data_IF_915832197713
#
_entry.id   IF_915832197713
#
_cell.length_a   1.000
_cell.length_b   1.000
_cell.length_c   1.000
_cell.angle_alpha   90.00
_cell.angle_beta   90.00
_cell.angle_gamma   90.00
#
_symmetry.space_group_name_H-M   'P 1'
#
loop_
_entity.id
_entity.type
_entity.pdbx_description
1 polymer ?
#
# COMPACT_ATOMS: atom_id res chain seq x y z
N UNK A 1 -34.66 -41.35 -5.77
CA UNK A 1 -33.26 -40.96 -5.70
C UNK A 1 -32.15 -40.53 -6.20
N UNK A 2 -32.17 -38.91 -7.07
CA UNK A 2 -31.34 -38.21 -8.16
C UNK A 2 -29.79 -38.79 -7.96
N UNK A 3 -28.91 -39.17 -8.58
CA UNK A 3 -28.15 -39.04 -9.93
C UNK A 3 -27.71 -37.32 -10.25
N UNK A 4 -26.15 -37.33 -10.45
CA UNK A 4 -25.39 -36.62 -10.56
C UNK A 4 -25.44 -35.01 -10.23
N UNK A 5 -24.08 -34.80 -9.48
CA UNK A 5 -23.89 -33.88 -9.84
C UNK A 5 -22.33 -33.97 -10.33
N UNK A 6 -21.34 -33.15 -11.46
CA UNK A 6 -20.60 -33.03 -11.53
C UNK A 6 -20.31 -31.48 -11.24
N UNK A 7 -19.75 -31.26 -10.56
CA UNK A 7 -19.12 -29.84 -10.41
C UNK A 7 -17.62 -29.88 -10.65
N UNK A 8 -17.33 -29.30 -11.82
CA UNK A 8 -16.24 -28.66 -12.75
C UNK A 8 -15.06 -27.88 -11.43
N UNK A 9 -13.97 -28.87 -11.11
CA UNK A 9 -13.31 -28.41 -9.92
C UNK A 9 -12.44 -27.90 -11.21
N UNK A 10 -11.95 -26.89 -10.99
CA UNK A 10 -10.55 -26.59 -12.28
C UNK A 10 -9.18 -25.62 -11.37
N UNK A 11 -9.97 -25.04 -10.30
CA UNK A 11 -8.87 -24.22 -9.28
C UNK A 11 -8.13 -25.18 -8.12
N UNK A 12 -8.78 -25.82 -7.61
CA UNK A 12 -8.43 -26.87 -6.34
C UNK A 12 -7.21 -27.82 -6.58
N UNK A 13 -7.07 -28.30 -8.14
CA UNK A 13 -6.45 -29.20 -8.87
C UNK A 13 -5.18 -28.66 -9.00
N UNK A 14 -4.83 -26.97 -8.67
CA UNK A 14 -3.39 -26.83 -8.39
C UNK A 14 -2.62 -26.28 -7.56
N UNK A 15 -3.66 -26.16 -6.48
CA UNK A 15 -3.08 -26.03 -5.09
C UNK A 15 -3.37 -27.31 -4.04
N UNK A 16 -3.83 -28.55 -4.13
CA UNK A 16 -4.04 -29.93 -3.61
C UNK A 16 -4.67 -29.36 -1.74
N UNK A 17 -5.80 -28.62 -1.70
CA UNK A 17 -6.14 -28.02 -0.91
C UNK A 17 -6.94 -29.49 -0.52
N UNK A 18 -7.63 -30.30 0.53
CA UNK A 18 -8.38 -31.17 1.13
C UNK A 18 -9.77 -31.26 0.15
N UNK A 19 -10.77 -31.57 -0.31
CA UNK A 19 -11.84 -31.71 -0.95
C UNK A 19 -13.19 -31.22 0.17
N UNK A 20 -12.82 -31.63 1.40
CA UNK A 20 -14.15 -32.25 2.31
C UNK A 20 -14.87 -31.14 2.84
N UNK A 21 -14.57 -29.44 2.83
CA UNK A 21 -15.56 -28.70 3.31
C UNK A 21 -15.29 -27.02 2.57
N UNK A 22 -15.02 -26.93 1.62
CA UNK A 22 -14.17 -26.06 1.21
C UNK A 22 -15.07 -25.05 -0.37
N UNK A 23 -15.40 -24.11 0.11
CA UNK A 23 -16.49 -23.37 -0.92
C UNK A 23 -15.49 -22.17 -1.10
N UNK A 24 -14.87 -22.18 -2.73
CA UNK A 24 -13.54 -21.40 -3.45
C UNK A 24 -14.43 -20.38 -3.93
N UNK A 25 -13.86 -19.13 -4.09
CA UNK A 25 -14.45 -17.75 -4.70
C UNK A 25 -12.91 -17.75 -5.95
N UNK A 26 -13.26 -17.82 -7.32
CA UNK A 26 -12.40 -17.53 -8.50
C UNK A 26 -11.51 -16.04 -8.87
N UNK A 27 -11.77 -15.16 -8.36
CA UNK A 27 -11.64 -13.81 -8.55
C UNK A 27 -11.01 -13.13 -7.45
N UNK A 28 -10.78 -13.90 -5.87
CA UNK A 28 -9.66 -13.24 -5.05
C UNK A 28 -9.60 -14.19 -4.06
N UNK A 29 -8.62 -15.14 -4.36
CA UNK A 29 -7.86 -16.22 -3.43
C UNK A 29 -7.04 -15.06 -2.73
N UNK A 30 -7.79 -14.58 -1.43
CA UNK A 30 -6.55 -13.97 -0.60
C UNK A 30 -5.21 -14.87 -0.13
N UNK A 31 -4.32 -14.78 -0.51
CA UNK A 31 -2.97 -15.24 -0.46
C UNK A 31 -1.94 -14.19 0.07
N UNK A 32 -1.38 -14.48 1.03
CA UNK A 32 -0.71 -13.42 1.97
C UNK A 32 0.57 -14.25 2.42
N UNK A 33 1.68 -13.93 2.49
CA UNK A 33 2.94 -14.45 2.68
C UNK A 33 3.43 -13.87 4.28
N UNK A 34 3.67 -14.78 5.32
CA UNK A 34 3.97 -14.13 6.72
C UNK A 34 5.40 -13.31 6.50
N UNK A 35 5.32 -12.15 6.93
CA UNK A 35 6.32 -11.29 7.79
C UNK A 35 7.69 -11.96 8.12
N UNK A 36 7.55 -12.96 8.97
CA UNK A 36 8.31 -13.38 9.96
C UNK A 36 8.32 -14.86 9.04
N UNK A 37 8.17 -15.79 8.42
CA UNK A 37 8.63 -16.69 7.17
C UNK A 37 8.57 -16.41 5.93
N UNK A 38 9.55 -16.43 5.24
CA UNK A 38 9.05 -16.44 3.70
C UNK A 38 8.51 -17.59 2.96
N UNK A 39 8.48 -18.24 3.65
CA UNK A 39 8.40 -20.22 3.02
C UNK A 39 6.80 -20.30 3.60
N UNK A 40 6.21 -19.78 3.97
CA UNK A 40 4.97 -19.85 4.92
C UNK A 40 3.79 -18.53 4.41
N UNK A 41 3.20 -19.21 3.67
CA UNK A 41 2.01 -18.90 2.76
C UNK A 41 0.55 -19.15 3.72
N UNK A 42 -0.18 -17.76 3.22
CA UNK A 42 -1.63 -18.38 3.52
C UNK A 42 -2.81 -18.12 2.59
N UNK A 43 -3.65 -19.04 2.99
CA UNK A 43 -4.42 -18.97 1.73
C UNK A 43 -6.44 -18.96 2.59
N UNK A 44 -7.32 -18.50 1.72
CA UNK A 44 -8.21 -17.67 2.67
C UNK A 44 -9.72 -18.46 1.95
N UNK A 45 -10.76 -18.95 2.53
CA UNK A 45 -11.60 -19.40 1.91
C UNK A 45 -12.89 -18.79 2.67
N UNK A 46 -13.79 -19.66 3.62
CA UNK A 46 -14.66 -19.91 4.81
C UNK A 46 -13.70 -19.70 6.28
N UNK A 47 -12.32 -20.64 5.58
CA UNK A 47 -11.93 -21.29 6.79
C UNK A 47 -9.96 -20.76 6.68
N UNK A 48 -9.41 -20.21 7.15
CA UNK A 48 -7.58 -20.27 6.81
C UNK A 48 -6.59 -21.49 7.00
N UNK A 49 -6.19 -21.35 5.88
CA UNK A 49 -5.05 -22.35 5.59
C UNK A 49 -3.52 -21.44 5.59
N UNK A 50 -2.48 -22.77 5.77
CA UNK A 50 -1.11 -22.72 5.73
C UNK A 50 -0.26 -23.48 5.05
N UNK A 51 0.62 -23.26 3.78
CA UNK A 51 1.37 -23.73 3.26
C UNK A 51 3.04 -23.77 4.06
N UNK A 52 4.15 -24.60 3.89
CA UNK A 52 5.31 -24.64 4.13
C UNK A 52 6.29 -24.88 3.30
N UNK A 53 5.47 -25.38 2.03
CA UNK A 53 5.97 -26.21 1.12
C UNK A 53 5.39 -25.64 -0.37
N UNK A 54 5.16 -24.50 -0.50
CA UNK A 54 5.04 -24.19 -1.99
C UNK A 54 3.80 -24.10 -2.37
N UNK A 55 2.52 -24.72 -1.41
CA UNK A 55 1.66 -24.80 -1.79
C UNK A 55 1.13 -26.52 -2.19
N UNK A 56 2.35 -27.13 -2.37
CA UNK A 56 2.42 -28.65 -2.41
C UNK A 56 1.18 -29.72 -1.25
N UNK A 57 1.38 -28.67 0.08
CA UNK A 57 0.41 -28.93 0.81
C UNK A 57 -0.46 -28.23 1.89
N UNK A 58 -1.69 -28.50 2.10
CA UNK A 58 -2.43 -27.07 2.85
C UNK A 58 -2.89 -28.01 4.39
N UNK A 59 -2.69 -26.91 5.50
CA UNK A 59 -2.99 -27.04 6.61
C UNK A 59 -4.18 -26.05 7.07
N UNK A 60 -5.56 -26.51 7.36
CA UNK A 60 -6.40 -25.14 7.89
C UNK A 60 -5.54 -25.10 9.57
N UNK A 61 -5.93 -24.02 9.76
CA UNK A 61 -5.43 -23.54 11.03
C UNK A 61 -6.82 -22.30 11.43
N UNK A 62 -7.88 -22.56 11.11
CA UNK A 62 -9.02 -22.05 11.71
C UNK A 62 -10.64 -22.75 11.38
N UNK A 63 -11.36 -22.73 12.49
CA UNK A 63 -12.70 -22.92 11.99
C UNK A 63 -12.97 -22.32 11.27
N UNK A 64 -14.35 -22.25 10.80
CA UNK A 64 -14.93 -21.17 10.04
C UNK A 64 -15.53 -20.05 10.74
N UNK A 65 -14.81 -19.24 9.96
CA UNK A 65 -14.86 -17.59 10.68
C UNK A 65 -15.59 -16.51 10.13
N UNK A 66 -16.34 -17.05 9.34
CA UNK A 66 -17.68 -16.62 8.82
C UNK A 66 -18.99 -16.71 9.72
N UNK A 67 -20.35 -15.90 9.07
CA UNK A 67 -21.41 -16.16 9.76
C UNK A 67 -21.95 -17.90 9.36
N UNK A 68 -21.47 -18.24 8.24
CA UNK A 68 -21.89 -19.37 8.08
C UNK A 68 -23.09 -19.94 7.51
N UNK A 69 -23.99 -18.59 7.34
CA UNK A 69 -25.41 -18.71 6.86
C UNK A 69 -25.31 -19.63 5.76
N UNK A 70 -26.51 -20.80 6.00
CA UNK A 70 -26.77 -21.54 5.12
C UNK A 70 -28.01 -20.81 4.08
N UNK A 71 -28.27 -20.28 4.65
CA UNK A 71 -29.72 -19.25 3.36
C UNK A 71 -29.48 -18.33 2.39
N UNK A 72 -27.56 -18.46 2.35
CA UNK A 72 -27.18 -17.83 1.25
C UNK A 72 -26.23 -18.64 0.73
N UNK A 73 -26.00 -19.78 1.26
CA UNK A 73 -24.73 -20.57 0.62
C UNK A 73 -26.00 -21.90 -0.56
N UNK A 74 -26.60 -21.14 -1.22
CA UNK A 74 -27.30 -21.94 -2.71
C UNK A 74 -26.71 -21.44 -4.03
N UNK A 75 -27.18 -22.27 -4.73
CA UNK A 75 -26.70 -21.80 -5.90
C UNK A 75 -27.50 -20.51 -6.60
N UNK A 76 -27.11 -19.94 -7.07
CA UNK A 76 -27.22 -18.68 -7.90
C UNK A 76 -28.13 -18.90 -9.56
N UNK A 77 -28.83 -18.02 -9.48
CA UNK A 77 -29.11 -17.53 -10.78
C UNK A 77 -31.26 -18.24 -10.64
N UNK A 78 -31.61 -18.78 -9.39
CA UNK A 78 -32.71 -18.53 -9.37
C UNK A 78 -33.12 -20.28 -9.67
N UNK A 79 -34.48 -20.41 -9.74
CA UNK A 79 -34.96 -21.60 -10.04
C UNK A 79 -34.86 -22.85 -11.23
N UNK A 80 -34.63 -21.58 -12.53
CA UNK A 80 -34.53 -21.83 -13.60
C UNK A 80 -33.16 -21.67 -14.54
N UNK A 81 -32.65 -21.04 -14.24
CA UNK A 81 -31.25 -21.07 -14.90
C UNK A 81 -29.82 -20.99 -13.58
N UNK A 82 -29.07 -22.25 -13.34
CA UNK A 82 -28.13 -22.34 -12.27
C UNK A 82 -26.90 -20.97 -12.95
N UNK A 83 -26.29 -19.99 -12.35
CA UNK A 83 -25.47 -19.48 -12.85
C UNK A 83 -24.56 -19.32 -11.28
N UNK A 84 -23.85 -20.58 -11.34
CA UNK A 84 -22.49 -20.31 -10.01
C UNK A 84 -21.17 -19.86 -10.90
N UNK A 85 -20.97 -18.84 -11.39
CA UNK A 85 -19.26 -18.69 -11.77
C UNK A 85 -18.55 -18.45 -10.31
N UNK A 86 -19.11 -18.58 -9.08
CA UNK A 86 -18.27 -18.50 -7.71
C UNK A 86 -18.13 -17.20 -7.57
N UNK A 87 -18.49 -16.56 -8.37
CA UNK A 87 -18.22 -14.33 -8.10
C UNK A 87 -19.53 -14.29 -6.77
N UNK A 88 -20.67 -15.77 -6.50
CA UNK A 88 -21.83 -15.06 -6.00
C UNK A 88 -21.92 -15.75 -4.79
N UNK A 89 -20.35 -16.56 -4.11
CA UNK A 89 -20.11 -17.44 -2.98
C UNK A 89 -20.18 -16.01 -1.92
N UNK A 90 -20.85 -16.31 -1.14
CA UNK A 90 -20.68 -15.73 0.36
C UNK A 90 -20.51 -16.25 1.63
N UNK A 91 -20.13 -15.68 2.48
CA UNK A 91 -19.47 -16.09 3.61
C UNK A 91 -18.00 -16.17 3.70
N UNK A 92 -17.16 -15.73 2.93
CA UNK A 92 -16.10 -15.85 3.02
C UNK A 92 -15.16 -14.77 3.34
N UNK A 93 -14.17 -15.33 4.25
CA UNK A 93 -12.90 -14.60 4.37
C UNK A 93 -12.23 -13.89 3.49
N UNK A 94 -12.28 -12.32 3.78
CA UNK A 94 -12.03 -11.83 2.67
C UNK A 94 -11.05 -10.81 2.62
N UNK A 95 -10.60 -10.92 3.67
CA UNK A 95 -8.96 -10.16 4.55
C UNK A 95 -8.33 -10.51 5.36
N UNK A 96 -7.23 -10.64 5.34
CA UNK A 96 -6.71 -11.30 6.61
C UNK A 96 -5.27 -10.77 6.16
N UNK A 97 -4.45 -10.83 7.33
CA UNK A 97 -2.76 -10.72 8.01
C UNK A 97 -2.58 -11.36 8.92
N UNK A 98 -0.46 -11.48 8.81
CA UNK A 98 -0.10 -11.78 10.23
C UNK A 98 0.82 -10.65 10.84
N UNK A 99 0.65 -10.45 11.67
CA UNK A 99 1.43 -9.13 12.11
C UNK A 99 2.79 -8.84 12.05
N UNK A 100 2.92 -7.53 11.14
CA UNK A 100 4.98 -7.35 10.96
C UNK A 100 5.30 -7.62 12.20
N UNK A 101 4.44 -6.70 13.39
CA UNK A 101 5.10 -6.81 14.53
C UNK A 101 5.42 -7.70 15.65
N UNK A 102 4.78 -8.68 15.61
CA UNK A 102 4.05 -9.99 16.25
C UNK A 102 3.84 -11.46 15.72
N UNK A 103 5.11 -12.15 15.47
CA UNK A 103 4.77 -13.63 14.53
C UNK A 103 3.86 -14.45 15.84
N UNK A 104 2.46 -15.10 14.25
CA UNK A 104 1.57 -15.87 14.82
C UNK A 104 0.28 -15.07 15.54
N UNK A 105 0.61 -14.17 15.63
CA UNK A 105 -0.62 -13.10 15.56
C UNK A 105 -1.60 -12.81 14.13
N UNK A 106 -2.44 -13.32 13.85
CA UNK A 106 -3.37 -13.46 12.42
C UNK A 106 -4.80 -12.93 13.27
N UNK A 107 -5.04 -12.13 11.90
CA UNK A 107 -6.06 -11.00 11.68
C UNK A 107 -6.76 -11.67 10.59
N UNK A 108 -8.45 -11.58 10.66
CA UNK A 108 -9.49 -11.57 9.40
C UNK A 108 -10.62 -11.03 9.58
N UNK A 109 -11.18 -10.32 8.41
CA UNK A 109 -12.25 -9.84 8.21
C UNK A 109 -13.23 -10.33 7.16
N UNK A 110 -14.25 -11.00 7.40
CA UNK A 110 -15.43 -11.64 6.53
C UNK A 110 -16.02 -10.86 5.36
N UNK A 111 -16.44 -11.01 4.09
CA UNK A 111 -17.65 -10.42 3.65
C UNK A 111 -19.00 -10.75 4.01
N UNK A 112 -19.12 -11.25 4.92
CA UNK A 112 -20.45 -10.52 5.95
C UNK A 112 -20.13 -10.58 7.62
N UNK A 113 -19.27 -9.84 7.42
CA UNK A 113 -19.17 -9.00 8.44
C UNK A 113 -18.75 -9.52 9.99
N UNK A 114 -17.68 -10.44 10.25
CA UNK A 114 -17.19 -10.88 11.44
C UNK A 114 -15.59 -10.78 11.24
N UNK A 115 -14.84 -9.94 12.13
CA UNK A 115 -13.60 -10.12 12.30
C UNK A 115 -13.12 -10.75 13.49
N UNK A 116 -12.14 -11.58 13.10
CA UNK A 116 -11.18 -12.49 14.68
C UNK A 116 -9.96 -12.43 14.62
N UNK A 117 -9.34 -12.63 15.50
CA UNK A 117 -7.62 -12.38 16.28
C UNK A 117 -7.67 -13.96 16.69
N UNK A 118 -6.16 -13.93 16.43
CA UNK A 118 -5.43 -15.33 16.87
C UNK A 118 -3.92 -14.74 16.95
N UNK A 119 -4.06 -15.50 18.23
CA UNK A 119 -2.22 -14.97 18.82
C UNK A 119 -1.55 -16.06 19.00
N UNK A 120 -1.84 -17.29 18.22
CA UNK A 120 -0.76 -18.54 18.63
C UNK A 120 -0.67 -19.15 17.17
N UNK A 121 -0.99 -18.80 16.07
CA UNK A 121 -1.23 -19.23 14.71
C UNK A 121 -2.07 -19.90 14.48
N UNK A 122 -2.85 -19.68 14.93
CA UNK A 122 -4.62 -19.94 14.64
C UNK A 122 -5.14 -20.96 15.68
N UNK A 123 -4.62 -21.82 16.52
CA UNK A 123 -5.27 -22.32 17.47
C UNK A 123 -6.33 -22.24 18.06
N UNK A 124 -6.13 -20.80 18.37
CA UNK A 124 -7.44 -20.40 19.08
C UNK A 124 -7.58 -18.77 18.28
N UNK A 125 -9.13 -18.76 18.18
CA UNK A 125 -9.75 -17.38 17.79
C UNK A 125 -10.70 -16.94 18.44
N UNK A 126 -10.85 -15.12 18.54
CA UNK A 126 -11.30 -14.77 19.62
C UNK A 126 -12.61 -13.64 18.32
N UNK A 127 -13.71 -13.74 18.23
CA UNK A 127 -14.31 -12.76 17.39
C UNK A 127 -14.57 -11.06 18.75
N UNK A 128 -13.25 -10.67 17.09
CA UNK A 128 -13.45 -9.39 17.67
C UNK A 128 -14.49 -7.93 17.12
N UNK A 129 -15.07 -8.49 16.27
CA UNK A 129 -15.89 -7.60 15.58
C UNK A 129 -16.29 -6.38 16.54
N UNK A 130 -16.22 -4.92 15.50
CA UNK A 130 -16.48 -4.18 16.54
C UNK A 130 -18.15 -3.64 16.59
N UNK A 131 -18.58 -3.69 17.68
CA UNK A 131 -19.54 -3.79 18.44
C UNK A 131 -20.69 -2.70 17.53
N UNK A 132 -20.47 -1.75 17.26
CA UNK A 132 -20.97 -0.86 16.62
C UNK A 132 -20.52 -0.85 14.70
N UNK A 133 -20.20 -1.95 14.62
CA UNK A 133 -20.46 -2.02 13.25
C UNK A 133 -21.78 -3.03 12.45
N UNK A 134 -22.32 -1.85 11.60
CA UNK A 134 -23.30 -2.80 11.04
C UNK A 134 -23.49 -3.52 10.58
N UNK A 135 -24.26 -5.06 10.71
CA UNK A 135 -24.39 -6.13 9.93
C UNK A 135 -23.79 -6.18 8.29
N UNK A 136 -23.33 -7.17 8.07
CA UNK A 136 -23.18 -7.53 6.68
C UNK A 136 -22.17 -6.62 5.97
N UNK A 137 -21.06 -6.36 6.65
CA UNK A 137 -20.32 -5.43 6.55
C UNK A 137 -19.12 -6.50 5.40
N UNK A 138 -19.04 -5.86 4.25
CA UNK A 138 -17.79 -6.06 3.73
C UNK A 138 -16.16 -5.72 4.19
N UNK A 139 -15.62 -6.38 4.80
CA UNK A 139 -14.74 -6.29 5.45
C UNK A 139 -13.41 -6.75 4.58
N UNK A 140 -12.58 -5.01 3.53
CA UNK A 140 -11.65 -5.51 2.71
C UNK A 140 -10.11 -5.29 2.75
N UNK A 141 -10.09 -4.27 3.90
CA UNK A 141 -8.48 -4.56 4.34
C UNK A 141 -8.69 -4.11 5.53
N UNK A 142 -7.56 -5.27 6.58
CA UNK A 142 -6.88 -4.95 7.35
C UNK A 142 -5.09 -4.33 7.52
N UNK A 143 -5.24 -3.59 8.22
CA UNK A 143 -3.52 -2.96 8.37
C UNK A 143 -3.25 -2.74 9.66
N UNK A 144 -1.84 -3.23 10.36
CA UNK A 144 -1.42 -3.04 11.68
C UNK A 144 -0.55 -1.65 11.39
N UNK A 145 -0.38 -1.15 12.12
CA UNK A 145 0.07 -0.08 12.43
C UNK A 145 1.96 -0.71 13.05
N UNK A 146 2.65 0.21 11.75
CA UNK A 146 4.13 -0.22 11.81
C UNK A 146 4.95 0.23 12.82
N UNK A 147 4.33 0.69 14.11
CA UNK A 147 5.50 1.02 15.24
C UNK A 147 4.70 0.56 16.37
N UNK A 148 3.51 0.44 16.39
CA UNK A 148 2.99 0.00 17.92
C UNK A 148 2.19 -1.48 17.74
N UNK A 149 2.70 -2.23 18.54
CA UNK A 149 1.71 -3.78 18.52
C UNK A 149 0.68 -3.33 19.09
N UNK A 150 -0.51 -4.26 18.86
CA UNK A 150 -2.24 -4.26 19.51
C UNK A 150 -3.11 -3.21 18.49
N UNK A 151 -2.38 -2.46 17.95
CA UNK A 151 -3.07 -1.28 16.98
C UNK A 151 -3.33 -1.89 15.67
N UNK A 152 -4.24 -2.13 15.40
CA UNK A 152 -5.29 -2.48 14.08
C UNK A 152 -6.15 -1.62 13.80
N UNK A 153 -5.95 -1.31 11.98
CA UNK A 153 -7.08 -0.37 11.73
C UNK A 153 -7.87 -1.81 10.64
N UNK A 154 -8.95 -1.25 10.39
CA UNK A 154 -9.83 -2.19 9.73
C UNK A 154 -10.74 -1.41 8.59
N UNK A 155 -10.82 -1.49 7.55
CA UNK A 155 -11.58 -0.99 6.46
C UNK A 155 -12.56 -1.92 5.74
N UNK A 156 -14.24 -1.73 6.08
CA UNK A 156 -15.02 -2.07 5.49
C UNK A 156 -16.46 -1.16 4.14
N UNK A 157 -16.98 -1.82 3.59
CA UNK A 157 -17.68 -1.28 2.67
C UNK A 157 -19.04 -1.99 2.84
N UNK A 158 -20.28 -1.43 3.25
CA UNK A 158 -21.78 -1.59 2.43
C UNK A 158 -22.30 -1.41 1.54
N UNK A 159 -21.70 -0.72 0.22
CA UNK A 159 -21.98 -0.26 -0.50
C UNK A 159 -23.25 -1.14 -1.66
N UNK A 160 -23.31 -2.29 -1.60
CA UNK A 160 -24.01 -3.49 -1.69
C UNK A 160 -25.36 -3.47 -2.06
N UNK A 161 -25.23 -2.18 -0.52
CA UNK A 161 -26.81 -2.34 0.73
C UNK A 161 -27.35 -0.82 0.44
N UNK A 162 -26.87 -0.13 -0.24
CA UNK A 162 -26.91 1.35 -0.99
C UNK A 162 -26.75 1.90 0.15
N UNK A 163 -25.41 1.51 1.25
CA UNK A 163 -24.83 2.28 2.08
C UNK A 163 -23.45 3.06 1.56
N UNK A 164 -23.01 4.29 1.42
CA UNK A 164 -22.23 4.78 0.90
C UNK A 164 -21.56 5.35 1.56
N UNK A 165 -21.72 5.32 2.93
CA UNK A 165 -21.09 5.57 4.17
C UNK A 165 -19.46 5.16 4.26
N UNK A 166 -18.18 6.21 4.82
CA UNK A 166 -17.00 5.27 4.68
C UNK A 166 -17.15 4.79 6.57
N UNK A 167 -16.42 3.68 6.01
CA UNK A 167 -16.00 2.71 7.40
C UNK A 167 -14.29 2.25 7.54
N UNK A 168 -13.64 2.85 8.28
CA UNK A 168 -12.29 3.35 8.55
C UNK A 168 -12.25 2.71 10.51
N UNK A 169 -12.43 1.18 11.08
CA UNK A 169 -12.38 1.10 12.30
C UNK A 169 -10.49 1.09 12.87
N UNK A 170 -10.72 1.65 14.02
CA UNK A 170 -9.42 1.46 14.91
C UNK A 170 -9.64 0.55 16.19
N UNK A 171 -8.68 -0.07 16.59
CA UNK A 171 -7.86 -0.65 17.71
C UNK A 171 -6.89 -0.31 18.51
N UNK A 172 -6.47 0.03 19.48
CA UNK A 172 -5.32 0.12 19.94
C UNK A 172 -5.05 -1.17 21.28
N UNK A 173 -6.18 -2.02 21.07
CA UNK A 173 -5.78 -3.02 22.45
C UNK A 173 -6.17 -4.62 21.86
N UNK A 174 -6.02 -4.84 20.85
CA UNK A 174 -5.84 -6.24 19.75
C UNK A 174 -7.59 -6.74 19.79
N UNK A 175 -8.26 -5.42 19.44
CA UNK A 175 -9.43 -5.76 19.40
C UNK A 175 -10.76 -5.44 19.78
N UNK A 176 -10.61 -5.14 21.39
CA UNK A 176 -11.47 -5.11 22.86
C UNK A 176 -12.65 -4.06 22.34
N UNK A 177 -11.56 -2.84 22.40
CA UNK A 177 -12.63 -2.04 22.09
C UNK A 177 -11.88 -1.72 20.70
N UNK A 178 -13.45 -0.60 19.84
CA UNK A 178 -13.13 0.19 18.18
C UNK A 178 -13.44 1.51 18.43
N UNK A 179 -12.95 2.42 17.22
CA UNK A 179 -13.49 3.83 17.42
C UNK A 179 -13.35 3.49 15.68
N UNK A 180 -14.33 3.74 15.16
CA UNK A 180 -14.64 4.52 13.54
C UNK A 180 -13.97 6.17 13.58
N UNK A 181 -12.61 6.25 12.51
CA UNK A 181 -11.96 7.08 12.71
C UNK A 181 -12.21 7.96 11.34
N UNK A 182 -13.60 8.31 10.76
CA UNK A 182 -13.89 8.73 9.20
C UNK A 182 -13.74 10.17 9.24
N UNK A 183 -13.96 10.89 10.31
CA UNK A 183 -14.35 12.73 10.28
C UNK A 183 -13.15 13.26 8.88
N UNK A 184 -13.82 13.88 7.98
CA UNK A 184 -13.46 14.83 7.35
C UNK A 184 -13.43 14.02 6.12
N UNK A 185 -13.55 12.26 5.98
CA UNK A 185 -14.15 11.32 4.53
C UNK A 185 -15.35 12.13 4.01
N UNK A 186 -16.12 12.46 2.94
CA UNK A 186 -17.16 12.97 2.85
C UNK A 186 -17.93 11.16 2.83
N UNK A 187 -19.43 11.49 3.17
CA UNK A 187 -20.25 10.22 3.48
C UNK A 187 -20.77 9.84 2.34
N UNK A 188 -20.71 10.17 1.08
CA UNK A 188 -20.74 9.68 0.12
C UNK A 188 -19.26 8.66 -0.60
N UNK A 189 -18.61 8.80 0.26
CA UNK A 189 -17.02 8.14 -0.37
C UNK A 189 -16.91 7.37 0.61
N UNK A 190 -17.65 5.78 0.76
CA UNK A 190 -17.32 4.63 0.91
C UNK A 190 -15.86 4.41 0.73
N UNK A 191 -15.15 3.76 1.73
CA UNK A 191 -13.99 3.72 1.92
C UNK A 191 -13.64 2.20 1.52
N UNK A 192 -12.45 1.78 0.77
CA UNK A 192 -12.39 0.56 -0.01
C UNK A 192 -10.77 -0.22 0.64
N UNK A 193 -9.73 1.02 0.99
CA UNK A 193 -8.82 0.21 1.60
C UNK A 193 -8.32 1.70 2.65
N UNK A 194 -7.18 1.31 3.27
CA UNK A 194 -6.00 2.14 4.35
C UNK A 194 -4.99 1.32 4.15
N UNK A 195 -4.19 2.25 4.33
CA UNK A 195 -2.47 1.93 4.65
C UNK A 195 -1.78 2.77 5.47
N UNK A 196 -0.99 2.56 6.22
CA UNK A 196 -0.10 2.88 7.19
C UNK A 196 1.06 3.34 6.89
N UNK A 197 1.63 4.49 7.36
CA UNK A 197 2.89 5.06 6.73
C UNK A 197 4.25 4.27 7.64
N UNK A 198 5.04 3.74 6.95
CA UNK A 198 6.28 2.64 7.31
C UNK A 198 7.17 3.41 7.77
N UNK A 199 7.49 5.02 8.16
CA UNK A 199 8.32 6.09 8.13
C UNK A 199 7.29 7.42 9.58
N UNK A 200 6.42 7.52 9.47
CA UNK A 200 5.50 8.48 10.13
C UNK A 200 4.63 7.85 10.86
N UNK A 201 4.94 7.92 11.99
CA UNK A 201 3.70 7.01 13.12
C UNK A 201 2.63 8.61 12.90
N UNK A 202 1.58 7.78 12.54
CA UNK A 202 0.06 8.68 12.50
C UNK A 202 -0.32 8.91 11.42
N UNK A 203 0.76 8.87 10.27
CA UNK A 203 0.18 9.09 8.98
C UNK A 203 -0.35 8.02 8.03
N UNK A 204 -1.54 8.09 7.86
CA UNK A 204 -2.64 7.54 7.08
C UNK A 204 -2.95 7.89 5.30
N UNK A 205 -2.87 6.60 4.67
CA UNK A 205 -3.63 6.97 3.68
C UNK A 205 -4.81 6.04 3.47
N UNK A 206 -5.75 6.53 2.75
CA UNK A 206 -7.62 5.78 2.16
C UNK A 206 -7.69 6.29 1.07
N UNK A 207 -8.14 5.20 0.82
CA UNK A 207 -8.75 4.62 -0.82
C UNK A 207 -10.19 4.76 -0.24
N UNK A 208 -10.78 5.57 -1.70
CA UNK A 208 -12.44 5.80 -1.52
C UNK A 208 -12.97 5.62 -3.37
N UNK A 209 -14.19 5.20 -3.22
CA UNK A 209 -15.06 5.38 -4.43
C UNK A 209 -14.70 6.76 -5.56
N UNK A 210 -14.15 7.77 -4.63
CA UNK A 210 -14.21 8.54 -5.61
C UNK A 210 -12.78 9.48 -4.94
N UNK A 211 -11.68 8.74 -5.25
CA UNK A 211 -10.11 9.01 -4.40
C UNK A 211 -9.94 9.08 -3.20
N UNK A 212 -8.53 9.89 -2.96
CA UNK A 212 -7.94 9.29 -2.04
C UNK A 212 -8.13 10.49 -0.91
N UNK A 213 -7.49 9.87 0.19
CA UNK A 213 -7.52 11.24 1.38
C UNK A 213 -6.14 10.73 2.33
N UNK A 214 -6.11 11.51 3.08
CA UNK A 214 -5.06 11.49 4.29
C UNK A 214 -5.15 11.61 5.41
N UNK A 215 -5.06 11.71 6.40
CA UNK A 215 -4.59 11.86 7.93
C UNK A 215 -3.04 12.21 8.65
N UNK A 216 -2.63 12.83 9.26
CA UNK A 216 -1.66 12.98 9.90
C UNK A 216 -1.68 12.72 11.55
N UNK A 217 -2.73 12.55 11.75
CA UNK A 217 -3.10 12.47 13.39
C UNK A 217 -3.53 10.94 13.64
N UNK A 218 -3.53 9.64 13.08
CA UNK A 218 -3.84 8.68 13.17
C UNK A 218 -5.44 8.38 13.14
N UNK A 219 -6.11 9.34 12.02
CA UNK A 219 -7.17 8.90 11.69
C UNK A 219 -8.25 9.80 12.23
N UNK A 220 -7.95 10.54 13.39
CA UNK A 220 -8.90 11.29 13.78
C UNK A 220 -9.11 12.74 12.99
N UNK A 221 -8.40 13.27 12.01
CA UNK A 221 -9.30 13.83 10.96
C UNK A 221 -8.40 13.49 9.48
N UNK A 222 -9.08 13.56 8.60
CA UNK A 222 -8.61 13.10 7.11
C UNK A 222 -8.80 14.20 6.51
N UNK A 223 -8.55 14.71 5.32
CA UNK A 223 -8.48 15.77 4.06
C UNK A 223 -7.94 15.14 2.83
N UNK A 224 -8.78 15.57 2.11
CA UNK A 224 -8.66 15.20 0.38
C UNK A 224 -7.20 15.56 0.01
N UNK A 225 -6.85 14.23 -0.37
CA UNK A 225 -5.38 13.71 -0.71
C UNK A 225 -5.36 13.22 -2.45
N UNK A 226 -6.10 14.30 -3.19
CA UNK A 226 -6.42 13.49 -5.01
C UNK A 226 -5.35 14.07 -6.00
N UNK A 227 -4.44 15.23 -5.30
CA UNK A 227 -3.36 16.04 -6.32
C UNK A 227 -3.90 16.20 -8.02
N UNK A 228 -3.32 15.47 -8.68
CA UNK A 228 -3.59 15.12 -10.13
C UNK A 228 -3.81 13.79 -10.44
N UNK A 229 -4.34 12.96 -9.50
CA UNK A 229 -5.20 12.06 -9.73
C UNK A 229 -6.73 12.17 -10.19
N UNK A 230 -7.22 11.19 -11.05
CA UNK A 230 -8.24 11.48 -11.75
C UNK A 230 -9.48 10.74 -10.90
N UNK A 231 -10.88 11.50 -10.52
CA UNK A 231 -12.06 11.07 -9.47
C UNK A 231 -12.35 9.56 -10.32
N UNK A 232 -11.75 8.73 -9.39
CA UNK A 232 -11.51 6.89 -9.68
C UNK A 232 -11.41 6.11 -8.36
N UNK A 233 -12.31 5.15 -8.39
CA UNK A 233 -12.29 4.19 -7.76
C UNK A 233 -10.81 3.23 -7.11
N UNK A 234 -10.38 3.96 -5.77
CA UNK A 234 -9.46 2.76 -5.68
C UNK A 234 -9.37 2.13 -5.01
N UNK A 235 -9.32 0.94 -5.54
CA UNK A 235 -9.50 -0.24 -5.06
C UNK A 235 -8.16 -0.89 -3.93
N UNK A 236 -7.32 -0.85 -4.10
CA UNK A 236 -6.26 -0.88 -3.58
C UNK A 236 -4.70 0.08 -3.09
N UNK A 237 -4.16 -0.33 -1.80
CA UNK A 237 -2.84 0.85 -1.91
C UNK A 237 -1.50 0.05 -1.35
N UNK A 238 -0.54 0.25 -1.54
CA UNK A 238 0.76 -0.66 -1.13
C UNK A 238 2.02 0.69 -1.28
N UNK A 239 2.22 0.40 0.00
CA UNK A 239 3.92 1.03 0.32
C UNK A 239 4.80 0.25 -0.16
N UNK A 240 5.54 0.46 -1.34
CA UNK A 240 7.00 0.07 -1.04
C UNK A 240 8.39 0.96 -1.59
N UNK A 241 9.57 0.87 -1.13
CA UNK A 241 10.65 1.76 -1.30
C UNK A 241 10.05 3.21 -0.78
N UNK A 242 9.55 3.18 -0.24
CA UNK A 242 8.69 4.75 -0.12
C UNK A 242 7.96 5.39 -0.56
N UNK A 243 7.72 4.37 -2.17
CA UNK A 243 6.57 5.24 -3.16
C UNK A 243 5.43 4.37 -2.39
N UNK A 244 4.25 5.41 -2.83
CA UNK A 244 2.75 5.01 -2.93
C UNK A 244 2.13 5.00 -4.08
N UNK A 245 2.11 3.19 -3.89
CA UNK A 245 1.15 2.35 -5.54
C UNK A 245 -0.41 2.52 -4.94
N UNK A 246 -0.78 2.87 -5.65
CA UNK A 246 -2.71 3.49 -5.60
C UNK A 246 -2.91 2.66 -6.95
N UNK A 247 -3.52 1.64 -6.50
CA UNK A 247 -4.65 0.74 -7.99
C UNK A 247 -6.03 1.44 -7.73
N UNK A 248 -6.21 1.88 -9.10
CA UNK A 248 -7.60 2.27 -9.38
C UNK A 248 -8.10 1.37 -10.66
N UNK A 249 -9.30 1.37 -10.59
CA UNK A 249 -10.45 0.52 -11.26
C UNK A 249 -10.84 1.93 -12.64
N UNK A 250 -10.22 0.82 -13.25
CA UNK A 250 -9.95 1.80 -14.98
C UNK A 250 -9.67 2.97 -15.60
N UNK A 251 -8.56 3.33 -14.73
CA UNK A 251 -7.39 3.70 -14.93
C UNK A 251 -6.00 3.42 -14.23
N UNK A 252 -5.46 2.25 -14.61
CA UNK A 252 -4.37 1.48 -14.65
C UNK A 252 -3.67 2.18 -13.15
N UNK A 253 -2.23 1.63 -12.52
CA UNK A 253 -1.50 2.51 -11.47
C UNK A 253 -1.08 3.44 -11.49
N UNK A 254 -1.24 4.52 -10.58
CA UNK A 254 -0.56 5.36 -10.13
C UNK A 254 0.45 5.56 -9.01
N UNK A 255 1.48 6.22 -8.66
CA UNK A 255 2.20 6.02 -8.30
C UNK A 255 2.82 7.42 -7.97
N UNK A 256 2.82 7.88 -6.26
CA UNK A 256 3.49 8.70 -5.90
C UNK A 256 5.25 8.59 -5.51
N UNK A 257 5.82 8.97 -6.38
CA UNK A 257 7.16 8.72 -6.34
C UNK A 257 7.68 9.04 -5.14
N UNK A 258 8.37 8.30 -4.10
CA UNK A 258 9.11 8.83 -3.14
C UNK A 258 7.92 9.58 -1.97
N UNK A 259 7.64 9.35 -1.04
CA UNK A 259 7.13 9.93 0.03
C UNK A 259 7.50 10.91 1.04
N UNK A 260 8.79 10.99 1.42
CA UNK A 260 9.54 11.98 1.85
C UNK A 260 9.04 13.19 1.93
N UNK A 261 8.47 13.40 1.15
CA UNK A 261 8.06 15.09 1.52
C UNK A 261 6.94 14.68 1.83
N UNK A 262 6.03 14.21 1.75
CA UNK A 262 4.68 13.72 2.49
C UNK A 262 4.48 13.44 3.96
N UNK A 263 5.76 12.38 3.96
CA UNK A 263 6.51 12.07 5.81
C UNK A 263 6.96 13.30 6.32
N UNK A 264 7.72 14.61 5.78
CA UNK A 264 8.03 15.95 6.18
C UNK A 264 7.27 16.85 6.39
N UNK A 265 6.00 16.50 5.96
CA UNK A 265 4.81 17.87 5.92
C UNK A 265 4.87 18.09 7.60
N UNK A 266 5.49 19.33 7.74
CA UNK A 266 5.27 20.58 8.74
C UNK A 266 4.85 21.77 8.02
N UNK A 267 3.77 22.52 8.73
CA UNK A 267 3.73 23.72 8.75
C UNK A 267 4.73 25.13 8.86
N UNK A 268 5.77 24.23 10.07
CA UNK A 268 6.73 25.20 10.34
C UNK A 268 7.99 25.77 9.29
N UNK A 269 8.02 24.61 8.60
CA UNK A 269 8.80 24.51 7.31
C UNK A 269 8.71 25.71 6.77
N UNK A 270 7.57 26.18 5.93
CA UNK A 270 7.02 27.19 5.41
C UNK A 270 7.34 28.76 6.05
N UNK A 271 8.09 28.82 7.26
CA UNK A 271 8.32 29.96 7.84
C UNK A 271 9.75 30.06 7.92
N UNK A 272 10.14 29.06 8.16
CA UNK A 272 12.00 29.39 7.45
C UNK A 272 12.32 30.31 6.38
N UNK A 273 13.13 30.75 6.30
CA UNK A 273 13.88 31.37 5.13
C UNK A 273 14.19 30.46 4.54
N UNK A 274 14.95 29.41 4.45
CA UNK A 274 15.20 27.86 3.50
C UNK A 274 14.95 26.68 4.31
N UNK A 275 14.43 25.69 4.14
CA UNK A 275 14.09 24.53 4.79
C UNK A 275 14.83 23.20 3.60
N UNK A 276 15.51 23.14 3.94
CA UNK A 276 16.11 21.31 3.06
C UNK A 276 15.33 20.07 3.59
N UNK A 277 14.90 19.35 2.37
CA UNK A 277 14.41 17.94 3.19
C UNK A 277 15.07 17.06 3.25
N UNK A 278 14.97 16.38 4.23
CA UNK A 278 15.89 14.79 4.34
C UNK A 278 15.91 14.19 2.81
N UNK A 279 16.96 13.63 2.00
CA UNK A 279 17.18 13.22 1.22
C UNK A 279 17.13 11.58 1.61
N UNK A 280 16.30 11.01 0.52
CA UNK A 280 16.59 9.29 0.27
C UNK A 280 17.70 9.00 0.21
N UNK A 281 18.21 7.85 0.09
CA UNK A 281 19.17 7.09 -0.38
C UNK A 281 19.12 7.01 -1.57
N UNK A 282 20.05 7.31 -2.43
CA UNK A 282 20.06 7.73 -3.89
C UNK A 282 21.39 6.63 -4.43
N UNK A 283 21.10 5.53 -5.16
CA UNK A 283 21.95 4.95 -5.46
C UNK A 283 22.33 5.16 -7.48
N UNK A 284 23.63 5.04 -7.29
CA UNK A 284 23.91 5.61 -9.02
C UNK A 284 23.79 4.36 -9.95
N UNK A 285 22.61 3.68 -10.58
CA UNK A 285 22.45 2.77 -11.31
C UNK A 285 22.84 3.13 -13.11
N UNK A 286 23.70 2.46 -13.56
CA UNK A 286 23.64 2.08 -14.97
C UNK A 286 22.24 2.40 -16.02
N UNK A 287 22.50 2.87 -16.53
CA UNK A 287 21.09 2.83 -17.38
C UNK A 287 21.24 1.97 -18.42
N UNK A 288 19.82 1.23 -18.91
CA UNK A 288 20.18 0.26 -19.44
C UNK A 288 19.89 0.94 -21.01
N UNK A 289 21.13 0.73 -21.35
CA UNK A 289 21.55 1.26 -22.70
C UNK A 289 21.85 -0.13 -23.47
N UNK A 290 20.71 -0.51 -24.07
CA UNK A 290 21.00 -1.50 -25.12
C UNK A 290 22.05 -1.23 -26.21
N UNK A 291 23.36 -2.09 -26.26
CA UNK A 291 23.93 -2.22 -27.48
C UNK A 291 23.47 -2.18 -28.89
N UNK A 292 22.42 -1.94 -29.23
CA UNK A 292 21.03 -2.18 -30.43
C UNK A 292 20.28 -1.26 -30.41
N UNK A 293 20.52 0.09 -30.12
CA UNK A 293 19.69 0.97 -30.97
C UNK A 293 18.74 1.13 -29.58
N UNK A 294 18.12 2.52 -29.35
CA UNK A 294 17.01 2.99 -28.58
C UNK A 294 15.95 2.14 -28.68
N UNK A 295 15.47 1.04 -27.46
CA UNK A 295 14.24 0.47 -27.74
C UNK A 295 13.41 2.03 -27.63
N UNK A 296 12.21 2.11 -28.42
CA UNK A 296 11.70 3.10 -28.30
C UNK A 296 10.76 3.00 -27.02
N UNK A 297 10.74 3.62 -26.11
CA UNK A 297 10.19 3.62 -24.73
C UNK A 297 8.47 3.66 -25.49
N UNK A 298 7.85 3.06 -24.99
CA UNK A 298 6.50 2.59 -25.76
C UNK A 298 5.65 4.07 -25.42
N UNK A 299 4.77 4.60 -25.88
CA UNK A 299 3.92 6.14 -25.47
C UNK A 299 3.31 5.83 -24.50
N UNK A 300 2.84 4.94 -23.48
CA UNK A 300 2.13 4.46 -22.20
C UNK A 300 2.93 4.22 -21.17
N UNK A 301 4.22 4.67 -21.17
CA UNK A 301 5.42 4.54 -20.28
C UNK A 301 5.23 5.54 -19.23
N UNK A 302 5.10 4.86 -17.91
CA UNK A 302 5.61 6.24 -16.76
C UNK A 302 7.00 6.68 -17.07
N UNK A 303 7.07 8.50 -16.62
CA UNK A 303 8.56 8.93 -16.69
C UNK A 303 9.09 7.94 -15.23
N UNK A 304 10.77 8.16 -15.86
CA UNK A 304 11.57 7.28 -15.16
C UNK A 304 11.88 8.17 -13.41
N UNK A 305 12.21 8.47 -12.33
CA UNK A 305 12.53 9.19 -11.21
C UNK A 305 13.99 9.48 -11.85
N UNK A 306 14.20 10.81 -11.26
CA UNK A 306 15.58 11.44 -12.11
C UNK A 306 16.73 10.82 -11.43
N UNK A 307 17.96 10.99 -12.57
CA UNK A 307 18.91 10.03 -12.13
C UNK A 307 20.09 10.90 -11.48
N UNK A 308 19.97 10.49 -10.16
CA UNK A 308 20.61 11.19 -9.19
C UNK A 308 20.20 11.05 -7.39
N UNK A 309 20.81 11.67 -6.90
CA UNK A 309 20.46 12.26 -5.44
C UNK A 309 19.38 13.51 -5.80
N UNK A 310 18.05 13.29 -5.60
CA UNK A 310 17.08 14.30 -5.25
C UNK A 310 16.78 15.00 -4.31
N UNK A 311 17.53 16.43 -3.96
CA UNK A 311 17.25 17.32 -3.06
C UNK A 311 16.69 18.58 -3.20
N UNK A 312 15.09 17.92 -2.21
CA UNK A 312 14.20 19.33 -1.92
C UNK A 312 14.61 20.38 -1.03
N UNK A 313 14.43 21.49 -1.44
CA UNK A 313 13.97 22.25 -0.40
C UNK A 313 13.10 23.77 -0.44
N UNK A 314 12.86 24.41 0.34
CA UNK A 314 11.99 25.33 0.34
C UNK A 314 12.68 26.55 0.54
N UNK A 315 12.36 28.14 -0.38
CA UNK A 315 12.55 29.21 -0.27
C UNK A 315 11.23 29.86 -0.13
N UNK A 316 11.33 30.64 1.09
CA UNK A 316 9.90 31.62 1.03
C UNK A 316 10.17 32.85 0.87
N UNK A 317 11.74 33.31 0.62
CA UNK A 317 11.61 34.78 0.21
C UNK A 317 11.93 34.85 -0.94
N UNK A 318 11.47 36.12 -1.78
CA UNK A 318 11.16 36.35 -3.30
C UNK A 318 12.63 36.07 -4.06
N UNK A 319 12.68 35.33 -5.24
CA UNK A 319 13.93 34.99 -5.95
C UNK A 319 13.93 36.42 -6.89
N UNK A 320 14.87 36.85 -6.96
CA UNK A 320 15.18 38.29 -8.33
C UNK A 320 17.10 38.08 -8.94
N UNK A 321 16.60 38.25 -9.57
CA UNK A 321 18.08 38.35 -10.37
C UNK A 321 19.34 38.50 -9.91
N UNK A 322 19.09 39.32 -8.70
CA UNK A 322 20.64 39.47 -7.83
C UNK A 322 20.31 38.59 -6.59
N UNK A 323 19.29 37.46 -6.79
CA UNK A 323 19.59 36.82 -5.37
C UNK A 323 20.73 35.42 -5.60
N UNK A 324 21.92 35.50 -4.55
CA UNK A 324 22.78 34.32 -4.74
C UNK A 324 22.38 33.32 -3.66
N UNK A 325 22.90 32.43 -4.07
CA UNK A 325 22.70 30.70 -3.96
C UNK A 325 23.31 29.59 -4.40
N UNK A 326 23.50 28.93 -3.08
CA UNK A 326 24.26 28.07 -3.49
C UNK A 326 24.34 26.17 -3.19
N UNK A 327 24.34 25.15 -4.03
CA UNK A 327 24.46 23.77 -3.00
C UNK A 327 25.66 23.22 -3.28
N UNK A 328 26.32 22.93 -1.92
CA UNK A 328 27.57 22.54 -1.72
C UNK A 328 27.43 21.15 -0.96
N UNK A 329 28.04 19.91 -2.25
CA UNK A 329 28.27 18.75 -1.86
C UNK A 329 29.41 18.35 -1.27
N UNK A 330 29.39 17.80 -0.30
CA UNK A 330 30.61 17.36 1.08
C UNK A 330 30.70 16.16 0.53
N UNK A 331 31.72 15.43 1.08
CA UNK A 331 32.17 13.72 1.67
C UNK A 331 32.17 13.79 3.19
N UNK A 332 31.95 12.66 3.77
CA UNK A 332 31.97 12.12 4.94
C UNK A 332 32.84 13.07 6.09
N UNK A 333 33.84 13.66 5.52
CA UNK A 333 34.88 14.23 6.10
C UNK A 333 34.66 15.63 6.19
N UNK A 334 33.69 16.08 4.94
CA UNK A 334 33.37 17.20 4.84
C UNK A 334 34.33 17.82 4.01
N UNK A 335 34.69 17.40 3.03
CA UNK A 335 35.52 17.71 1.63
C UNK A 335 34.46 17.94 0.82
N UNK A 336 34.85 19.37 0.12
CA UNK A 336 33.91 19.72 -0.65
C UNK A 336 34.31 18.33 -2.28
N UNK A 337 32.74 18.18 -2.54
CA UNK A 337 33.04 17.17 -3.71
C UNK A 337 32.60 17.98 -4.99
N UNK A 338 31.44 19.29 -4.88
CA UNK A 338 30.77 20.10 -5.81
C UNK A 338 30.24 21.24 -5.41
N UNK A 339 30.39 22.36 -5.96
CA UNK A 339 29.51 23.67 -5.85
C UNK A 339 28.52 23.56 -6.81
N UNK A 340 27.29 24.16 -6.69
CA UNK A 340 26.35 24.47 -7.41
C UNK A 340 25.97 25.98 -7.02
N UNK A 341 26.27 26.93 -8.33
CA UNK A 341 25.74 28.53 -7.73
C UNK A 341 24.66 29.23 -8.94
N UNK A 342 24.10 29.92 -8.37
CA UNK A 342 22.96 30.74 -9.16
C UNK A 342 24.12 31.63 -10.43
N UNK A 343 24.96 31.89 -10.26
CA UNK A 343 25.95 32.53 -11.64
C UNK A 343 26.76 32.25 -11.72
N UNK A 344 26.86 30.58 -11.52
CA UNK A 344 28.10 30.13 -12.54
C UNK A 344 27.88 29.65 -13.96
N UNK A 345 28.86 29.89 -14.75
CA UNK A 345 28.68 29.53 -16.46
C UNK A 345 28.83 28.05 -16.18
N UNK A 346 29.34 26.87 -15.20
CA UNK A 346 29.33 25.79 -15.03
C UNK A 346 28.67 25.53 -13.74
N UNK A 347 27.55 24.41 -13.83
CA UNK A 347 27.10 23.85 -12.34
C UNK A 347 26.38 24.90 -11.69
N UNK A 348 25.39 25.27 -12.98
CA UNK A 348 24.67 26.55 -12.88
C UNK A 348 23.50 25.77 -11.76
N UNK A 349 22.79 26.45 -10.74
CA UNK A 349 21.73 26.06 -10.34
C UNK A 349 20.56 27.15 -10.29
N UNK A 350 19.55 26.62 -10.70
CA UNK A 350 18.31 27.44 -10.84
C UNK A 350 17.38 27.40 -9.36
N UNK A 351 16.85 28.60 -8.99
CA UNK A 351 16.11 28.58 -8.18
C UNK A 351 14.73 29.33 -8.12
N UNK A 352 13.81 28.98 -7.58
CA UNK A 352 12.64 30.13 -7.57
C UNK A 352 12.45 30.29 -5.99
N UNK A 353 11.14 31.08 -5.28
CA UNK A 353 10.42 31.08 -4.67
C UNK A 353 9.70 29.74 -4.13
N UNK A 354 9.41 29.57 -3.49
CA UNK A 354 8.82 28.48 -2.85
C UNK A 354 9.31 27.35 -3.13
N UNK A 355 8.77 25.71 -3.52
CA UNK A 355 9.28 24.12 -3.67
C UNK A 355 10.08 24.31 -4.74
N UNK A 356 11.48 23.60 -4.17
CA UNK A 356 12.25 23.63 -5.67
C UNK A 356 12.97 22.30 -5.40
N UNK A 357 13.52 21.48 -6.63
CA UNK A 357 14.37 20.27 -6.31
C UNK A 357 15.66 20.42 -7.52
N UNK A 358 16.73 20.27 -6.92
CA UNK A 358 17.88 19.94 -7.41
C UNK A 358 18.66 18.81 -7.33
N UNK A 359 18.71 18.21 -8.56
CA UNK A 359 19.19 16.45 -8.74
C UNK A 359 20.48 16.72 -9.12
N UNK A 360 21.47 15.82 -8.04
CA UNK A 360 22.81 15.37 -8.40
C UNK A 360 23.11 14.38 -8.65
N UNK A 361 24.05 14.51 -10.02
CA UNK A 361 24.23 13.02 -10.65
C UNK A 361 25.36 12.35 -9.62
N UNK A 362 25.44 12.60 -8.86
CA UNK A 362 26.38 11.78 -7.80
C UNK A 362 27.88 11.31 -8.71
N UNK A 363 28.23 12.16 -9.44
CA UNK A 363 29.60 12.70 -9.89
C UNK A 363 30.56 12.98 -9.37
N UNK A 364 31.35 12.66 -9.24
CA UNK A 364 32.83 13.27 -8.27
C UNK A 364 33.80 14.01 -9.20
N UNK A 365 34.80 14.97 -9.06
CA UNK A 365 35.55 15.55 -10.16
C UNK A 365 36.36 14.03 -10.77
N UNK A 366 37.24 14.88 -12.00
CA UNK A 366 37.66 13.31 -12.62
C UNK A 366 38.80 13.49 -11.88
N UNK A 367 39.06 11.81 -11.96
CA UNK A 367 40.83 11.33 -11.19
C UNK A 367 41.68 12.71 -12.11
N UNK A 368 42.72 12.84 -11.01
CA UNK A 368 43.89 13.79 -11.88
C UNK A 368 44.47 12.66 -12.86
N UNK A 369 44.84 13.36 -13.79
CA UNK A 369 44.92 12.51 -15.34
C UNK A 369 46.51 12.84 -14.56
N UNK A 370 47.35 11.81 -14.89
CA UNK A 370 48.90 11.85 -14.71
C UNK A 370 48.96 11.57 -16.08
N UNK A 371 50.40 12.35 -16.37
CA UNK A 371 50.59 13.21 -17.78
C UNK A 371 51.20 11.64 -18.38
N UNK A 372 50.95 11.43 -19.47
CA UNK A 372 51.26 10.17 -20.19
C UNK A 372 50.49 9.06 -20.28
N UNK A 373 49.50 9.30 -19.36
CA UNK A 373 48.68 7.79 -18.50
C UNK A 373 47.65 7.72 -19.88
N UNK A 374 47.82 6.40 -20.74
CA UNK A 374 46.79 6.51 -21.62
C UNK A 374 45.39 5.41 -20.72
N UNK A 375 44.68 5.78 -20.40
CA UNK A 375 43.49 4.69 -19.64
C UNK A 375 42.95 4.40 -20.66
N UNK A 376 42.85 2.67 -21.10
CA UNK A 376 41.46 2.59 -22.19
C UNK A 376 40.05 2.27 -21.19
N UNK A 377 39.27 2.40 -22.00
CA UNK A 377 37.95 2.50 -21.54
C UNK A 377 37.13 1.82 -22.32
#
# INVERSE_FOLDING_TARGET
>A
IPKNQPINFFCLRVLKIPNKLIKTFFDSKLIFFSPHDPKKLYCAGNALFVTDNEGASWKQVSPDLTTNDKSRQYSSGGPITKDNTSVEYYCTIFTAMESPLEKDHLWTGSDDGLVHFSRDGGKNWTNVTPANAPKWMMWNAIEADPFRRGVIYITGTRYKLDDYTPYIYKTEDYGQSWQLITKGISSMHFTRVMRADHKRSGLLYAGTEFGMYISYDGGANWQPFQLNLPLVPITDLTIKNNDLIVATQGRSIWMIDDLSMVQQADPSALTKSIHIYQTNNSYRMPGVSTRWGSMSVPANSATNPPKGAVINFWLKDEVTDSTQASVSILDPAGKLIKRFTTNAKENELTIKKGFNQFVWDLKYPEAEKIDGLILWN
#
